data_IF_554162944568
#
_entry.id   IF_554162944568
#
_cell.length_a   1.000
_cell.length_b   1.000
_cell.length_c   1.000
_cell.angle_alpha   90.00
_cell.angle_beta   90.00
_cell.angle_gamma   90.00
#
_symmetry.space_group_name_H-M   'P 1'
#
loop_
_entity.id
_entity.type
_entity.pdbx_description
1 polymer ?
#
# COMPACT_ATOMS: atom_id res chain seq x y z
N UNK A 1 7.09 5.73 -9.95
CA UNK A 1 8.18 5.12 -9.73
C UNK A 1 8.08 3.68 -10.30
N UNK A 2 9.31 3.23 -10.28
CA UNK A 2 9.32 1.56 -10.47
C UNK A 2 9.14 1.01 -9.32
N UNK A 3 8.57 -0.08 -9.41
CA UNK A 3 8.29 -1.13 -7.92
C UNK A 3 9.50 -1.36 -7.39
N UNK A 4 10.85 -1.50 -7.09
CA UNK A 4 12.31 -1.35 -6.96
C UNK A 4 12.86 0.28 -6.26
N UNK A 5 12.53 1.11 -6.88
CA UNK A 5 12.63 2.67 -6.15
C UNK A 5 11.65 2.76 -5.06
N UNK A 6 10.28 1.91 -5.32
CA UNK A 6 9.53 2.25 -4.12
C UNK A 6 9.97 1.12 -3.03
N UNK A 7 10.37 -0.08 -3.22
CA UNK A 7 10.51 -1.01 -1.72
C UNK A 7 12.05 -0.44 -1.70
N UNK A 8 12.83 0.12 -2.23
CA UNK A 8 13.77 0.84 -1.76
C UNK A 8 13.84 1.81 -0.66
N UNK A 9 12.76 2.88 -1.13
CA UNK A 9 12.12 3.75 -0.31
C UNK A 9 11.69 3.16 1.15
N UNK A 10 10.61 2.05 0.87
CA UNK A 10 10.42 1.67 2.13
C UNK A 10 11.46 1.17 3.17
N UNK A 11 12.22 0.44 2.14
CA UNK A 11 13.60 0.11 3.17
C UNK A 11 14.51 1.06 3.74
N UNK A 12 14.38 1.80 3.34
CA UNK A 12 15.09 3.26 4.22
C UNK A 12 14.68 3.97 4.96
N UNK A 13 13.40 3.46 4.92
CA UNK A 13 12.29 4.28 5.87
C UNK A 13 11.51 3.34 7.06
N UNK A 14 12.49 2.06 6.90
CA UNK A 14 11.85 1.06 8.14
C UNK A 14 10.78 0.36 7.57
N UNK A 15 9.89 0.87 6.67
CA UNK A 15 8.76 0.69 6.63
C UNK A 15 8.33 -0.48 6.08
N UNK A 16 8.95 -1.73 7.07
CA UNK A 16 8.47 -2.93 6.96
C UNK A 16 7.53 -3.84 6.36
N UNK A 17 6.30 -3.41 7.34
CA UNK A 17 5.11 -3.92 7.23
C UNK A 17 4.39 -3.40 5.88
N UNK A 18 4.90 -2.45 5.45
CA UNK A 18 4.59 -1.98 4.03
C UNK A 18 5.07 -2.74 2.74
N UNK A 19 6.44 -3.27 3.31
CA UNK A 19 6.70 -4.12 2.33
C UNK A 19 6.28 -5.41 2.40
N UNK A 20 5.97 -6.27 3.39
CA UNK A 20 4.99 -7.29 3.41
C UNK A 20 4.15 -7.50 2.50
N UNK A 21 3.00 -6.10 2.90
CA UNK A 21 1.93 -6.41 2.31
C UNK A 21 2.46 -6.02 0.33
N UNK A 22 3.37 -5.37 -0.15
CA UNK A 22 3.59 -5.63 -1.27
C UNK A 22 4.03 -7.27 -1.84
N UNK A 23 4.79 -7.74 -0.87
CA UNK A 23 4.97 -9.15 -1.17
C UNK A 23 4.10 -10.13 -1.12
N UNK A 24 2.96 -9.76 -0.40
CA UNK A 24 1.85 -10.82 -0.23
C UNK A 24 0.75 -10.20 -1.19
N UNK A 25 1.22 -9.50 -1.91
CA UNK A 25 0.67 -8.71 -3.30
C UNK A 25 1.16 -9.55 -4.27
N UNK A 26 2.24 -9.33 -4.39
CA UNK A 26 3.05 -9.72 -5.58
C UNK A 26 2.54 -11.69 -5.64
N UNK A 27 2.55 -12.08 -4.41
CA UNK A 27 2.56 -13.75 -4.42
C UNK A 27 1.54 -14.05 -4.05
N UNK A 28 0.15 -12.79 -4.83
CA UNK A 28 -1.52 -13.41 -5.09
C UNK A 28 -1.90 -13.99 -3.08
N UNK A 29 -1.48 -13.33 -2.53
CA UNK A 29 -1.87 -13.76 -0.87
C UNK A 29 -2.98 -12.43 -0.33
N UNK A 30 -2.26 -11.50 -1.02
CA UNK A 30 -3.41 -9.86 -0.54
C UNK A 30 -4.02 -9.63 -2.03
N UNK A 31 -5.59 -9.99 -1.86
CA UNK A 31 -6.71 -9.62 -3.09
C UNK A 31 -7.20 -8.59 -2.90
N UNK A 32 -7.56 -7.56 -1.20
CA UNK A 32 -8.09 -6.93 -1.13
C UNK A 32 -7.30 -6.05 -0.11
N UNK A 33 -7.29 -5.04 -0.01
CA UNK A 33 -6.77 -3.79 1.41
C UNK A 33 -7.91 -2.74 1.55
N UNK A 34 -8.43 -2.67 2.53
CA UNK A 34 -9.56 -1.73 3.13
C UNK A 34 -8.54 -0.81 3.47
N UNK A 35 -8.87 0.59 3.26
CA UNK A 35 -8.25 1.43 3.72
C UNK A 35 -8.91 2.83 4.26
N UNK A 36 -9.01 3.72 5.44
CA UNK A 36 -9.89 5.03 5.96
C UNK A 36 -9.07 6.04 4.40
N UNK A 37 -10.32 6.69 4.32
CA UNK A 37 -9.82 7.43 2.80
C UNK A 37 -8.94 9.15 3.38
N UNK A 38 -9.40 9.11 4.55
CA UNK A 38 -9.21 10.28 5.21
C UNK A 38 -7.16 10.59 5.94
N UNK A 39 -6.99 9.08 6.30
CA UNK A 39 -5.89 8.20 6.38
C UNK A 39 -4.70 7.67 5.88
N UNK A 40 -5.42 7.06 4.62
CA UNK A 40 -4.63 6.47 3.30
C UNK A 40 -3.59 5.06 4.28
N UNK A 41 -2.39 4.92 3.78
CA UNK A 41 -1.81 4.09 3.98
C UNK A 41 -0.54 4.23 4.99
N UNK A 42 -0.01 5.45 4.61
CA UNK A 42 1.38 6.06 4.39
C UNK A 42 0.92 7.58 4.99
N UNK A 43 1.57 8.21 5.93
CA UNK A 43 1.57 9.43 6.10
C UNK A 43 1.76 10.36 5.00
N UNK A 44 3.03 10.35 4.28
CA UNK A 44 3.65 10.86 3.23
C UNK A 44 2.74 10.69 1.77
N UNK A 45 2.09 11.72 1.67
CA UNK A 45 1.11 11.31 0.64
C UNK A 45 1.64 11.00 -0.94
N UNK A 46 2.83 11.47 -1.37
CA UNK A 46 3.47 10.50 -2.69
C UNK A 46 3.62 9.23 -2.56
N UNK A 47 3.89 9.04 -1.44
CA UNK A 47 4.67 7.09 -1.25
C UNK A 47 3.91 6.94 -1.31
N UNK A 48 2.72 6.94 -0.30
CA UNK A 48 1.05 6.37 -0.18
C UNK A 48 0.46 6.32 -1.56
N UNK A 49 0.57 7.18 -2.13
CA UNK A 49 -0.04 7.28 -3.93
C UNK A 49 0.54 6.19 -4.51
N UNK A 50 1.96 6.31 -4.10
CA UNK A 50 2.74 5.52 -5.39
C UNK A 50 2.87 3.79 -4.80
N UNK A 51 2.22 3.62 -3.67
CA UNK A 51 2.51 2.41 -3.05
C UNK A 51 1.02 1.52 -3.31
N UNK A 52 -0.36 2.59 -3.34
CA UNK A 52 -1.44 2.28 -3.21
C UNK A 52 -1.86 2.13 -4.78
N UNK A 53 -0.79 3.00 -5.79
CA UNK A 53 -1.28 2.58 -7.11
C UNK A 53 -0.43 0.83 -7.58
N UNK A 54 1.00 0.49 -7.18
CA UNK A 54 1.53 -0.41 -6.95
C UNK A 54 0.72 -1.54 -6.89
N UNK A 55 0.33 -1.16 -5.42
CA UNK A 55 -0.78 -2.95 -4.93
C UNK A 55 -2.21 -2.97 -6.15
N UNK A 56 -2.56 -2.10 -6.95
CA UNK A 56 -3.29 -2.13 -7.49
C UNK A 56 -3.04 -3.16 -8.96
N UNK A 57 -1.92 -2.46 -9.62
CA UNK A 57 -1.21 -3.14 -10.39
C UNK A 57 -0.49 -4.89 -10.38
N UNK A 58 -0.31 -4.76 -8.87
CA UNK A 58 -0.17 -6.33 -8.80
C UNK A 58 -1.53 -6.79 -8.28
N UNK A 59 -2.95 -6.48 -8.62
CA UNK A 59 -4.25 -7.33 -8.40
C UNK A 59 -4.67 -6.88 -7.43
N UNK A 60 -3.92 -6.38 -6.27
CA UNK A 60 -4.89 -5.99 -4.96
C UNK A 60 -6.22 -5.17 -5.44
N UNK A 61 -7.19 -5.25 -4.78
CA UNK A 61 -8.66 -4.16 -4.64
C UNK A 61 -8.34 -3.05 -3.66
N UNK A 62 -8.40 -2.48 -3.97
CA UNK A 62 -8.10 -1.13 -2.92
C UNK A 62 -9.75 -0.50 -2.46
N UNK A 63 -10.23 -0.67 -1.43
CA UNK A 63 -11.47 -0.21 -0.54
C UNK A 63 -11.89 0.94 0.27
N UNK A 64 -12.30 1.90 0.23
CA UNK A 64 -11.67 2.81 0.87
C UNK A 64 -12.79 2.93 1.53
N UNK A 65 -13.24 2.68 2.76
CA UNK A 65 -13.73 2.94 4.04
C UNK A 65 -14.06 4.08 4.20
N UNK A 66 -15.43 4.76 4.99
CA UNK A 66 -15.47 5.82 5.35
C UNK A 66 -15.59 5.27 7.34
N UNK A 67 -14.68 6.47 8.36
CA UNK A 67 -14.65 6.12 9.46
C UNK A 67 -15.94 5.99 10.12
N UNK A 68 -16.98 5.82 9.50
CA UNK A 68 -18.22 5.93 10.22
C UNK A 68 -19.01 4.40 10.70
N UNK A 69 -17.85 4.07 11.31
CA UNK A 69 -18.23 2.54 12.10
C UNK A 69 -17.99 3.13 13.83
N UNK A 70 -18.21 3.77 14.64
CA UNK A 70 -17.65 3.07 15.56
C UNK A 70 -18.94 1.95 15.95
#
# INVERSE_FOLDING_TARGET
MNKEDILKTLEERSLTDIIELVEDAESGHLEELELVESVGLLYDESLNKEVIELLQQLGVKIIYVTDDEE
#
